data_IF_564123297557
#
_entry.id   IF_564123297557
#
_cell.length_a   1.000
_cell.length_b   1.000
_cell.length_c   1.000
_cell.angle_alpha   90.00
_cell.angle_beta   90.00
_cell.angle_gamma   90.00
#
_symmetry.space_group_name_H-M   'P 1'
#
loop_
_entity.id
_entity.type
_entity.pdbx_description
1 polymer ?
#
# COMPACT_ATOMS: atom_id res chain seq x y z
N UNK A 1 -57.10 -4.97 -17.97
CA UNK A 1 -56.13 -5.86 -18.20
C UNK A 1 -55.65 -5.56 -19.54
N UNK A 2 -54.58 -4.98 -20.05
CA UNK A 2 -53.11 -5.70 -19.86
C UNK A 2 -52.22 -4.22 -20.42
N UNK A 3 -51.35 -3.98 -19.70
CA UNK A 3 -50.57 -2.86 -20.58
C UNK A 3 -48.71 -3.78 -20.77
N UNK A 4 -48.72 -3.54 -21.96
CA UNK A 4 -47.32 -4.22 -22.41
C UNK A 4 -46.07 -3.74 -22.16
N UNK A 5 -45.15 -4.34 -22.27
CA UNK A 5 -43.93 -3.85 -21.64
C UNK A 5 -43.11 -2.85 -22.41
N UNK A 6 -42.01 -1.69 -22.34
CA UNK A 6 -41.16 -1.84 -23.12
C UNK A 6 -40.11 -0.34 -22.70
N UNK A 7 -39.10 -0.40 -21.62
CA UNK A 7 -37.81 -0.77 -22.18
C UNK A 7 -36.92 0.50 -22.52
N UNK A 8 -37.23 1.45 -21.11
CA UNK A 8 -36.26 2.47 -20.96
C UNK A 8 -35.03 2.06 -19.97
N UNK A 9 -33.93 1.32 -20.51
CA UNK A 9 -32.55 1.11 -19.84
C UNK A 9 -32.22 1.82 -18.75
N UNK A 10 -32.32 1.68 -17.76
CA UNK A 10 -31.74 2.80 -16.86
C UNK A 10 -30.44 1.88 -16.34
N UNK A 11 -28.96 3.14 -17.18
CA UNK A 11 -28.12 2.35 -16.95
C UNK A 11 -27.48 2.13 -15.34
N UNK A 12 -26.98 0.32 -15.66
CA UNK A 12 -26.93 -0.08 -14.64
C UNK A 12 -25.75 0.92 -14.02
N UNK A 13 -26.02 1.29 -13.53
CA UNK A 13 -24.87 1.84 -12.46
C UNK A 13 -24.44 0.40 -11.38
N UNK A 14 -23.35 0.42 -11.96
CA UNK A 14 -22.27 -0.59 -11.94
C UNK A 14 -21.74 0.09 -10.56
N UNK A 15 -22.24 0.62 -9.31
CA UNK A 15 -21.76 0.12 -8.09
C UNK A 15 -21.29 -0.38 -8.04
N UNK A 16 -19.93 -1.51 -8.51
CA UNK A 16 -19.16 -2.59 -8.00
C UNK A 16 -18.82 -1.83 -7.19
N UNK A 17 -18.14 -2.86 -5.79
CA UNK A 17 -17.95 -2.72 -4.83
C UNK A 17 -16.77 -1.44 -4.80
N UNK A 18 -17.23 0.17 -3.98
CA UNK A 18 -16.10 0.94 -3.79
C UNK A 18 -15.30 0.46 -2.67
N UNK A 19 -14.21 -0.70 -2.99
CA UNK A 19 -12.94 -0.98 -2.50
C UNK A 19 -12.75 0.08 -2.39
N UNK A 20 -12.40 0.42 -1.62
CA UNK A 20 -11.94 2.10 -0.69
C UNK A 20 -10.45 2.15 -2.04
N UNK A 21 -10.06 2.11 -3.03
CA UNK A 21 -8.85 2.45 -3.46
C UNK A 21 -7.70 2.65 -2.70
N UNK A 22 -7.51 2.36 -1.43
CA UNK A 22 -6.58 2.45 -0.41
C UNK A 22 -5.22 2.24 -0.57
N UNK A 23 -4.97 3.35 -1.01
CA UNK A 23 -3.86 2.82 -1.42
C UNK A 23 -2.89 2.07 -0.36
N UNK A 24 -2.38 0.82 -0.54
CA UNK A 24 -1.59 0.27 0.85
C UNK A 24 -0.19 1.42 0.90
N UNK A 25 -0.04 2.49 0.47
CA UNK A 25 1.06 3.29 0.24
C UNK A 25 0.63 5.08 0.51
N UNK A 26 0.57 5.26 1.92
CA UNK A 26 0.21 6.91 1.90
C UNK A 26 1.77 7.69 1.14
N UNK A 27 1.35 8.54 0.77
CA UNK A 27 2.40 9.65 0.41
C UNK A 27 3.60 10.34 1.38
N UNK A 28 4.98 10.38 0.80
CA UNK A 28 5.69 10.30 1.68
C UNK A 28 5.78 11.66 3.55
N UNK A 29 4.92 12.70 3.11
CA UNK A 29 4.40 13.93 3.87
C UNK A 29 3.01 12.82 4.88
N UNK A 30 2.63 11.93 4.45
CA UNK A 30 1.11 11.86 5.35
C UNK A 30 1.87 10.12 6.10
N UNK A 31 2.81 9.87 5.24
CA UNK A 31 3.50 8.29 6.04
C UNK A 31 4.21 8.58 7.68
N UNK A 32 4.70 9.98 7.77
CA UNK A 32 4.93 10.32 9.26
C UNK A 32 4.08 11.26 9.86
N UNK A 33 3.22 11.33 9.11
CA UNK A 33 2.51 12.58 10.98
C UNK A 33 1.05 12.08 10.71
N UNK A 34 0.62 11.41 9.38
CA UNK A 34 -0.92 11.66 9.36
C UNK A 34 -1.54 10.68 8.50
N UNK A 35 -3.32 9.79 8.70
CA UNK A 35 -3.58 9.23 7.53
C UNK A 35 -3.45 9.73 6.23
N UNK A 36 -2.88 8.56 5.32
CA UNK A 36 -3.43 9.57 4.00
C UNK A 36 -4.76 8.99 3.28
N UNK A 37 -4.95 9.79 2.50
CA UNK A 37 -6.35 9.61 2.05
C UNK A 37 -6.40 8.95 0.29
N UNK A 38 -5.18 8.71 -0.38
CA UNK A 38 -4.84 8.20 -1.41
C UNK A 38 -4.99 8.95 -2.91
N UNK A 39 -5.79 10.09 -2.71
CA UNK A 39 -5.74 11.52 -3.77
C UNK A 39 -4.69 11.45 -4.92
N UNK A 40 -4.72 11.04 -6.09
CA UNK A 40 -4.00 11.06 -7.03
C UNK A 40 -4.73 12.63 -7.62
N UNK A 41 -3.91 13.76 -8.49
CA UNK A 41 -2.30 13.90 -8.12
C UNK A 41 -1.83 14.34 -6.82
N UNK A 42 -2.53 14.59 -6.19
CA UNK A 42 -2.09 15.20 -4.93
C UNK A 42 -3.61 14.45 -3.43
N UNK A 43 -2.56 14.14 -2.37
CA UNK A 43 -3.93 13.77 -1.59
C UNK A 43 -4.70 14.96 -0.61
N UNK A 44 -5.26 14.36 -0.38
CA UNK A 44 -6.30 16.28 0.43
C UNK A 44 -6.06 16.61 1.25
N UNK A 45 -5.01 16.30 2.34
CA UNK A 45 -4.19 17.01 3.53
C UNK A 45 -3.07 17.76 2.79
N UNK A 46 -2.06 16.83 1.76
CA UNK A 46 -1.18 17.72 0.78
C UNK A 46 -1.74 18.92 -0.06
N UNK A 47 -2.68 18.83 -0.59
CA UNK A 47 -3.84 20.25 -1.37
C UNK A 47 -4.26 21.05 -0.35
N UNK A 48 -4.42 20.68 0.67
CA UNK A 48 -4.45 21.99 1.85
C UNK A 48 -3.39 22.60 2.32
N UNK A 49 -2.69 21.68 2.53
CA UNK A 49 -1.46 22.41 3.51
C UNK A 49 -0.61 23.12 2.07
N UNK A 50 -0.30 22.39 0.64
CA UNK A 50 0.14 23.04 -0.19
C UNK A 50 1.92 22.00 -0.21
N UNK A 51 1.83 21.07 0.11
CA UNK A 51 3.13 20.53 0.45
C UNK A 51 3.22 19.49 -0.60
N UNK A 52 4.44 19.09 -1.61
CA UNK A 52 4.85 18.33 -2.35
C UNK A 52 4.30 16.88 -2.02
N UNK A 53 3.36 16.02 -2.77
CA UNK A 53 2.67 14.95 -2.74
C UNK A 53 3.20 14.08 -3.60
N UNK A 54 4.41 13.05 -2.77
CA UNK A 54 5.15 12.04 -3.56
C UNK A 54 4.90 10.81 -2.62
N UNK A 55 4.76 10.01 -3.71
CA UNK A 55 4.13 8.57 -3.39
C UNK A 55 5.22 7.75 -4.02
N UNK A 56 6.68 7.50 -3.31
CA UNK A 56 7.77 6.86 -3.60
C UNK A 56 7.57 5.45 -2.99
N UNK A 57 7.73 4.86 -3.84
CA UNK A 57 7.87 3.46 -3.47
C UNK A 57 9.22 2.97 -2.85
N UNK A 58 9.13 1.95 -1.50
CA UNK A 58 10.06 1.94 -1.37
C UNK A 58 10.82 0.65 -1.99
N UNK A 59 11.74 0.76 -2.77
CA UNK A 59 12.45 -0.43 -3.14
C UNK A 59 13.47 -0.77 -1.93
N UNK A 60 13.15 -1.91 -1.50
CA UNK A 60 14.28 -2.53 -0.75
C UNK A 60 15.04 -3.07 -1.86
N UNK A 61 16.44 -2.54 -1.98
CA UNK A 61 17.38 -2.76 -2.48
C UNK A 61 17.30 -4.98 -1.74
N UNK A 62 17.56 -5.51 -3.34
CA UNK A 62 17.19 -7.04 -2.96
C UNK A 62 18.11 -7.35 -2.17
N UNK A 63 17.95 -8.30 -0.94
CA UNK A 63 19.23 -8.77 0.14
C UNK A 63 19.92 -8.90 -0.73
N UNK A 64 21.35 -8.74 -0.98
CA UNK A 64 22.14 -9.23 -1.24
C UNK A 64 22.13 -11.00 -0.70
N UNK A 65 22.26 -11.56 -1.65
CA UNK A 65 22.64 -13.29 -1.28
C UNK A 65 23.35 -12.95 -0.26
N UNK A 66 22.66 -14.08 0.83
CA UNK A 66 23.41 -14.15 2.31
C UNK A 66 24.45 -14.68 1.69
N UNK A 67 25.92 -14.31 1.41
CA UNK A 67 27.06 -15.14 1.86
C UNK A 67 27.07 -15.86 2.93
N UNK A 68 26.41 -16.79 3.11
CA UNK A 68 26.36 -17.80 4.71
C UNK A 68 28.03 -17.36 5.33
N UNK A 69 27.34 -16.52 6.39
CA UNK A 69 28.26 -16.38 7.69
C UNK A 69 27.82 -17.87 8.39
N UNK A 70 27.76 -18.92 7.64
CA UNK A 70 28.21 -20.34 8.83
C UNK A 70 29.18 -19.37 10.23
N UNK A 71 28.52 -19.19 11.35
CA UNK A 71 29.53 -19.11 12.43
C UNK A 71 29.74 -20.29 12.53
N UNK A 72 31.01 -20.55 12.85
CA UNK A 72 31.64 -21.36 13.15
C UNK A 72 31.43 -21.71 14.60
N UNK A 73 31.06 -22.91 14.61
CA UNK A 73 30.68 -23.76 16.51
C UNK A 73 31.68 -22.89 17.17
N UNK A 74 31.13 -22.59 18.42
CA UNK A 74 32.20 -22.34 19.38
C UNK A 74 32.83 -23.89 20.01
N UNK A 75 34.03 -23.97 19.71
CA UNK A 75 34.82 -25.14 19.89
C UNK A 75 35.22 -25.05 21.47
N UNK A 76 34.55 -25.99 21.81
CA UNK A 76 35.08 -27.05 23.20
C UNK A 76 34.82 -26.33 24.51
N UNK A 77 34.04 -27.29 24.87
CA UNK A 77 33.67 -27.57 26.38
C UNK A 77 34.92 -28.24 26.43
N UNK A 78 36.31 -27.42 27.26
CA UNK A 78 37.11 -28.24 27.72
C UNK A 78 36.69 -28.56 29.23
N UNK A 79 36.13 -29.92 29.45
CA UNK A 79 36.32 -30.55 30.43
C UNK A 79 37.56 -30.59 31.24
N UNK A 80 37.68 -29.68 31.96
CA UNK A 80 38.52 -29.94 33.48
C UNK A 80 38.42 -30.83 34.34
N UNK A 81 38.45 -32.41 34.28
CA UNK A 81 38.80 -33.06 35.16
C UNK A 81 39.57 -32.98 36.05
#
# INVERSE_FOLDING_TARGET
MSQSANSSMSALNYDGPRVPRRTPMACEFCRRKLKCDGGRPSCANCEKKKFPCNYVPVYVPSPLPQHEFHRPPRSGDKSKK
#
